data_IF_701774851364
#
_entry.id   IF_701774851364
#
_cell.length_a   1.000
_cell.length_b   1.000
_cell.length_c   1.000
_cell.angle_alpha   90.00
_cell.angle_beta   90.00
_cell.angle_gamma   90.00
#
_symmetry.space_group_name_H-M   'P 1'
#
loop_
_entity.id
_entity.type
_entity.pdbx_description
1 polymer ?
#
# COMPACT_ATOMS: atom_id res chain seq x y z
N UNK A 1 -6.50 -64.61 -32.06
CA UNK A 1 -7.16 -64.17 -31.01
C UNK A 1 -6.05 -63.71 -30.24
N UNK A 2 -6.18 -62.66 -29.78
CA UNK A 2 -5.77 -61.69 -28.89
C UNK A 2 -6.50 -62.16 -27.43
N UNK A 3 -5.46 -62.34 -26.26
CA UNK A 3 -6.43 -62.41 -24.90
C UNK A 3 -5.24 -61.38 -24.38
N UNK A 4 -5.69 -60.01 -23.97
CA UNK A 4 -4.96 -59.24 -22.99
C UNK A 4 -4.61 -59.70 -21.64
N UNK A 5 -3.28 -59.67 -21.19
CA UNK A 5 -3.18 -59.37 -19.76
C UNK A 5 -3.46 -58.16 -19.21
N UNK A 6 -3.81 -58.23 -18.24
CA UNK A 6 -4.08 -57.20 -17.26
C UNK A 6 -3.33 -57.25 -16.28
N UNK A 7 -2.50 -56.06 -16.07
CA UNK A 7 -1.03 -56.21 -14.71
C UNK A 7 -1.64 -55.36 -14.09
N UNK A 8 -1.63 -56.06 -12.74
CA UNK A 8 -2.26 -54.67 -11.75
C UNK A 8 -0.90 -53.67 -11.01
N UNK A 9 -0.92 -52.44 -11.26
CA UNK A 9 -0.02 -51.77 -10.60
C UNK A 9 -0.62 -51.26 -9.34
N UNK A 10 0.21 -51.71 -8.04
CA UNK A 10 -0.03 -51.22 -7.01
C UNK A 10 0.31 -49.80 -6.72
N UNK A 11 -0.38 -48.92 -6.58
CA UNK A 11 -0.82 -47.39 -6.28
C UNK A 11 -0.32 -47.30 -4.40
N UNK A 12 0.91 -46.76 -4.12
CA UNK A 12 1.04 -46.72 -3.14
C UNK A 12 2.02 -45.42 -3.15
N UNK A 13 1.09 -43.77 -2.66
CA UNK A 13 1.74 -42.46 -2.03
C UNK A 13 0.03 -41.80 -2.21
N UNK A 14 0.49 -41.94 -0.95
CA UNK A 14 -0.93 -40.58 -0.18
C UNK A 14 0.02 -39.28 0.71
N UNK A 15 0.47 -38.85 -0.16
CA UNK A 15 0.80 -37.59 0.12
C UNK A 15 -0.16 -36.35 -0.25
N UNK A 16 -0.81 -35.42 0.59
CA UNK A 16 -1.59 -34.61 0.38
C UNK A 16 -1.31 -33.30 -0.48
N UNK A 17 -0.88 -33.29 -1.65
CA UNK A 17 -0.09 -32.08 -2.79
C UNK A 17 -1.30 -31.52 -2.70
N UNK A 18 -0.94 -30.03 -2.24
CA UNK A 18 -1.96 -28.76 -1.70
C UNK A 18 -2.08 -28.51 -3.63
N UNK A 19 -3.15 -28.00 -4.45
CA UNK A 19 -3.42 -27.73 -5.62
C UNK A 19 -2.67 -27.03 -6.28
N UNK A 20 -1.73 -27.30 -7.05
CA UNK A 20 -0.61 -26.36 -7.83
C UNK A 20 -1.32 -25.32 -8.78
N UNK A 21 -1.17 -24.18 -8.56
CA UNK A 21 -1.37 -22.91 -9.15
C UNK A 21 -2.58 -22.87 -10.35
N UNK A 22 -3.58 -22.83 -9.38
CA UNK A 22 -4.97 -23.07 -10.21
C UNK A 22 -5.46 -21.49 -10.58
N UNK A 23 -5.65 -21.14 -11.65
CA UNK A 23 -6.13 -19.84 -12.14
C UNK A 23 -7.60 -19.70 -10.76
N UNK A 24 -7.46 -18.28 -10.41
CA UNK A 24 -8.47 -17.85 -9.34
C UNK A 24 -9.67 -18.38 -9.66
N UNK A 25 -10.43 -19.50 -8.97
CA UNK A 25 -11.62 -20.28 -9.11
C UNK A 25 -12.68 -19.50 -8.72
N UNK A 26 -12.96 -18.06 -7.98
CA UNK A 26 -13.93 -17.51 -7.44
C UNK A 26 -13.77 -16.08 -7.90
N UNK A 27 -15.18 -15.13 -8.55
CA UNK A 27 -14.96 -13.99 -7.78
C UNK A 27 -15.52 -13.90 -6.58
N UNK A 28 -14.13 -12.24 -6.40
CA UNK A 28 -14.37 -11.85 -4.96
C UNK A 28 -14.82 -11.02 -4.53
N UNK A 29 -15.47 -10.75 -3.56
CA UNK A 29 -16.04 -9.70 -2.54
C UNK A 29 -15.00 -8.27 -2.30
N UNK A 30 -15.06 -7.40 -3.61
CA UNK A 30 -13.90 -6.53 -2.65
C UNK A 30 -14.63 -5.02 -2.47
N UNK A 31 -14.30 -4.69 -1.01
CA UNK A 31 -14.83 -3.21 -0.85
C UNK A 31 -13.11 -2.55 -1.10
N UNK A 32 -13.66 -1.09 -0.96
CA UNK A 32 -12.93 -0.10 -1.23
C UNK A 32 -12.73 1.05 -0.20
N UNK A 33 -11.84 1.51 0.26
CA UNK A 33 -11.94 2.47 1.01
C UNK A 33 -11.28 3.69 0.58
N UNK A 34 -11.99 5.01 0.68
CA UNK A 34 -11.25 6.55 0.12
C UNK A 34 -11.98 7.84 0.77
N UNK A 35 -11.12 8.43 1.49
CA UNK A 35 -11.23 9.40 1.86
C UNK A 35 -11.52 10.79 0.94
N UNK A 36 -12.31 11.54 0.45
CA UNK A 36 -12.28 12.08 -0.83
C UNK A 36 -11.68 13.16 -0.35
N UNK A 37 -11.08 14.03 0.79
CA UNK A 37 -10.03 14.96 1.22
C UNK A 37 -8.90 14.56 1.74
N UNK A 38 -8.42 13.68 1.49
CA UNK A 38 -7.19 13.02 1.40
C UNK A 38 -6.09 13.45 0.42
N UNK A 39 -6.49 13.92 -0.57
CA UNK A 39 -5.89 14.45 -2.24
C UNK A 39 -5.69 15.87 -1.57
N UNK A 40 -6.13 16.78 -0.55
CA UNK A 40 -5.52 17.85 -0.11
C UNK A 40 -4.91 18.49 0.99
N UNK A 41 -4.32 17.20 1.73
CA UNK A 41 -3.36 16.97 2.77
C UNK A 41 -1.86 17.30 1.66
N UNK A 42 -1.34 18.41 2.47
CA UNK A 42 -0.05 18.85 1.69
C UNK A 42 1.33 18.91 2.32
N UNK A 43 1.86 18.50 2.63
CA UNK A 43 3.36 17.81 3.23
C UNK A 43 4.43 19.24 3.49
N UNK A 44 4.42 19.86 2.15
CA UNK A 44 5.42 20.91 2.23
C UNK A 44 5.94 21.20 0.64
N UNK A 45 6.74 22.42 0.60
CA UNK A 45 7.25 22.90 -0.68
C UNK A 45 8.48 21.31 -0.44
N UNK A 46 8.81 20.91 -1.55
CA UNK A 46 9.83 20.18 -1.86
C UNK A 46 9.55 18.92 -1.28
N UNK A 47 8.67 18.66 -0.91
CA UNK A 47 8.65 17.28 0.11
C UNK A 47 8.13 16.19 -1.13
N UNK A 48 8.71 15.08 -0.98
CA UNK A 48 8.32 14.37 -2.09
C UNK A 48 7.06 13.25 -1.95
N UNK A 49 6.53 13.04 -0.58
CA UNK A 49 5.03 12.66 -0.31
C UNK A 49 4.16 13.36 -0.38
N UNK A 50 3.51 13.27 -1.50
CA UNK A 50 1.92 13.61 -2.63
C UNK A 50 0.29 13.28 -1.91
N UNK A 51 -0.07 13.07 -1.24
CA UNK A 51 -1.29 12.54 -1.01
C UNK A 51 -2.36 12.67 -2.30
N UNK A 52 -1.57 13.70 -3.10
CA UNK A 52 -2.48 13.83 -4.15
C UNK A 52 -2.86 12.41 -4.94
N UNK A 53 -1.59 11.92 -4.66
CA UNK A 53 -1.32 11.00 -6.24
C UNK A 53 -2.69 9.94 -5.32
N UNK A 54 -3.15 9.76 -4.19
CA UNK A 54 -4.66 8.59 -3.87
C UNK A 54 -5.91 9.13 -5.03
N UNK A 55 -5.70 10.42 -4.97
CA UNK A 55 -6.97 11.20 -5.47
C UNK A 55 -6.74 10.75 -6.76
N UNK A 56 -5.37 10.69 -7.73
CA UNK A 56 -5.24 10.50 -8.55
C UNK A 56 -5.60 8.99 -9.32
N UNK A 57 -4.89 8.40 -8.56
CA UNK A 57 -5.00 6.73 -8.16
C UNK A 57 -7.08 6.32 -8.01
N UNK A 58 -7.77 7.16 -7.60
CA UNK A 58 -8.92 7.22 -7.31
C UNK A 58 -9.81 7.65 -8.29
N UNK A 59 -9.08 8.54 -9.27
CA UNK A 59 -9.53 9.14 -10.62
C UNK A 59 -9.94 8.31 -11.62
N UNK A 60 -8.59 7.67 -11.35
CA UNK A 60 -8.43 6.08 -12.45
C UNK A 60 -9.40 5.04 -12.45
N UNK A 61 -9.74 4.50 -11.35
CA UNK A 61 -10.34 3.56 -10.46
C UNK A 61 -11.87 3.73 -11.46
N UNK A 62 -11.86 5.37 -11.15
CA UNK A 62 -13.53 5.50 -11.39
C UNK A 62 -13.59 5.44 -13.17
N UNK A 63 -12.58 6.01 -13.58
CA UNK A 63 -13.17 5.81 -15.38
C UNK A 63 -12.50 4.88 -15.58
N UNK A 64 -11.83 3.66 -15.29
CA UNK A 64 -12.16 2.69 -15.90
C UNK A 64 -13.32 1.88 -15.59
N UNK A 65 -13.86 2.26 -14.74
CA UNK A 65 -15.60 1.81 -14.50
C UNK A 65 -15.23 0.83 -13.34
N UNK A 66 -13.88 0.75 -12.64
CA UNK A 66 -13.62 -0.87 -11.40
C UNK A 66 -14.58 -0.42 -10.21
N UNK A 67 -15.00 0.76 -9.88
CA UNK A 67 -15.92 1.01 -8.54
C UNK A 67 -17.37 0.51 -9.60
N UNK A 68 -17.98 0.10 -9.94
CA UNK A 68 -18.99 -0.70 -10.24
C UNK A 68 -18.97 -2.13 -10.11
N UNK A 69 -17.61 -2.65 -9.80
CA UNK A 69 -17.67 -3.62 -9.41
C UNK A 69 -17.12 -4.54 -7.67
N UNK A 70 -16.75 -3.18 -6.97
CA UNK A 70 -16.53 -3.32 -5.66
C UNK A 70 -17.38 -2.22 -5.03
N UNK A 71 -17.44 -2.31 -3.24
CA UNK A 71 -18.56 -1.78 -2.79
C UNK A 71 -17.00 -0.24 -2.11
N UNK A 72 -17.76 1.10 -2.49
CA UNK A 72 -16.96 1.36 -2.11
C UNK A 72 -17.53 2.54 -0.84
N UNK A 73 -16.57 2.22 0.40
CA UNK A 73 -16.69 2.70 1.48
C UNK A 73 -16.11 4.44 2.09
N UNK A 74 -16.34 4.96 2.49
CA UNK A 74 -15.94 6.54 3.60
C UNK A 74 -15.64 5.92 4.63
N UNK A 75 -14.35 5.56 4.79
CA UNK A 75 -13.68 5.45 6.24
C UNK A 75 -13.92 6.86 7.13
N UNK A 76 -14.37 5.80 8.66
CA UNK A 76 -14.50 6.46 9.46
C UNK A 76 -12.98 7.22 10.19
N UNK A 77 -13.09 8.21 10.39
CA UNK A 77 -11.61 8.78 10.89
C UNK A 77 -11.51 8.09 12.41
N UNK A 78 -10.23 7.42 12.45
CA UNK A 78 -9.79 6.23 13.29
C UNK A 78 -9.87 7.43 14.60
N UNK A 79 -10.33 7.32 15.87
CA UNK A 79 -10.28 8.30 16.92
C UNK A 79 -9.18 8.24 17.76
N UNK A 80 -8.82 8.96 18.39
CA UNK A 80 -7.38 9.06 19.17
C UNK A 80 -7.57 7.49 20.14
N UNK A 81 -8.33 7.03 20.78
CA UNK A 81 -8.26 5.64 21.49
C UNK A 81 -8.22 4.65 20.41
N UNK A 82 -8.58 4.64 19.18
CA UNK A 82 -8.05 3.37 18.12
C UNK A 82 -6.19 3.54 18.11
N UNK A 83 -6.17 4.88 17.88
CA UNK A 83 -4.94 4.98 17.68
C UNK A 83 -3.80 4.59 18.74
N UNK A 84 -4.14 4.93 20.01
CA UNK A 84 -3.33 4.19 21.12
C UNK A 84 -3.80 2.71 21.53
N UNK A 85 -4.06 1.99 20.71
CA UNK A 85 -4.01 0.77 20.64
C UNK A 85 -2.51 0.22 20.48
N UNK A 86 -1.60 1.08 19.78
CA UNK A 86 -0.30 0.77 18.89
C UNK A 86 0.37 1.55 19.93
N UNK A 87 -0.12 3.15 20.03
CA UNK A 87 0.86 4.13 19.76
C UNK A 87 0.58 4.65 21.17
N UNK A 88 2.13 5.46 21.97
CA UNK A 88 1.86 5.78 23.22
C UNK A 88 0.91 7.44 23.31
N UNK A 89 0.21 6.85 24.31
CA UNK A 89 -0.78 8.16 24.81
C UNK A 89 -0.23 9.66 24.85
N UNK A 90 1.07 9.82 25.07
CA UNK A 90 1.63 10.96 24.62
C UNK A 90 1.96 11.51 23.30
N UNK A 91 2.21 10.54 22.54
CA UNK A 91 2.67 11.27 20.82
C UNK A 91 1.16 11.28 20.36
N UNK A 92 0.35 10.14 20.75
CA UNK A 92 -1.43 10.30 20.27
C UNK A 92 -1.94 11.81 20.71
N UNK A 93 -1.60 11.98 21.36
CA UNK A 93 -2.02 13.72 22.44
C UNK A 93 -0.97 14.85 21.45
N UNK A 94 -0.01 14.67 21.48
CA UNK A 94 1.42 15.78 20.82
C UNK A 94 0.63 15.39 19.33
N UNK A 95 0.19 14.14 18.61
CA UNK A 95 -0.16 14.29 17.45
C UNK A 95 -1.36 15.44 16.90
N UNK A 96 -2.45 15.06 17.93
CA UNK A 96 -3.43 15.23 17.91
C UNK A 96 -3.66 17.04 18.46
N UNK A 97 -2.84 17.96 19.20
CA UNK A 97 -2.13 18.86 19.37
C UNK A 97 -1.04 19.89 18.61
N UNK A 98 -0.58 19.25 17.72
CA UNK A 98 0.65 19.80 16.87
C UNK A 98 0.04 20.45 15.71
N UNK A 99 0.55 21.52 14.97
CA UNK A 99 -0.21 22.47 14.71
C UNK A 99 0.69 23.25 14.12
N UNK A 100 0.89 24.20 12.62
CA UNK A 100 1.91 25.27 11.56
C UNK A 100 1.60 26.51 12.81
N UNK A 101 0.69 26.61 13.73
CA UNK A 101 0.26 27.91 14.59
C UNK A 101 1.26 27.18 15.80
N UNK A 102 0.99 26.60 16.09
CA UNK A 102 1.48 26.03 17.68
C UNK A 102 2.98 25.63 17.74
N UNK A 103 3.71 26.03 16.17
CA UNK A 103 5.31 25.52 16.85
C UNK A 103 6.31 26.37 16.78
N UNK A 104 5.46 27.57 16.96
CA UNK A 104 6.04 29.23 17.71
C UNK A 104 6.37 29.24 19.13
N UNK A 105 5.73 28.08 20.16
CA UNK A 105 5.70 27.56 21.58
C UNK A 105 6.80 27.09 21.83
N UNK A 106 7.79 27.33 22.55
CA UNK A 106 9.35 26.53 23.33
C UNK A 106 8.59 25.04 23.76
N UNK A 107 7.38 25.01 24.05
CA UNK A 107 7.40 24.33 24.83
C UNK A 107 6.94 22.79 23.47
N UNK A 108 6.90 22.73 22.54
CA UNK A 108 6.68 21.88 21.22
C UNK A 108 8.49 21.57 20.94
N UNK A 109 9.36 22.35 20.91
CA UNK A 109 10.80 21.95 20.36
C UNK A 109 11.40 20.69 21.22
N UNK A 110 10.81 20.25 22.65
CA UNK A 110 11.03 19.49 23.13
C UNK A 110 10.46 18.02 22.26
N UNK A 111 9.32 18.61 22.30
CA UNK A 111 8.62 16.71 21.47
C UNK A 111 8.63 16.63 20.14
N UNK A 112 9.00 18.08 19.47
CA UNK A 112 9.45 17.68 17.89
C UNK A 112 10.39 16.89 17.50
N UNK A 113 11.90 16.70 18.86
CA UNK A 113 12.34 16.06 18.77
C UNK A 113 12.25 14.86 19.20
N UNK A 114 11.83 14.72 20.44
CA UNK A 114 11.48 13.43 20.72
C UNK A 114 11.19 12.40 20.32
N UNK A 115 9.87 12.91 19.19
CA UNK A 115 8.52 12.82 18.33
C UNK A 115 9.54 12.51 16.96
N UNK A 116 10.36 12.25 16.71
CA UNK A 116 11.01 12.78 15.39
C UNK A 116 9.76 13.53 14.53
N UNK A 117 9.46 14.69 14.68
CA UNK A 117 8.72 15.60 13.54
C UNK A 117 9.22 16.69 13.45
N UNK A 118 9.44 17.32 11.94
CA UNK A 118 10.36 18.09 11.95
C UNK A 118 11.06 18.16 10.70
N UNK A 119 11.81 17.71 10.30
CA UNK A 119 12.64 17.33 8.97
C UNK A 119 12.05 16.37 7.86
N UNK A 120 11.84 15.23 7.95
CA UNK A 120 11.64 14.28 7.30
C UNK A 120 9.85 14.32 7.34
N UNK A 121 9.38 14.06 8.54
CA UNK A 121 8.32 14.26 9.09
C UNK A 121 7.76 15.72 9.64
N UNK A 122 7.27 16.81 8.04
CA UNK A 122 7.12 18.10 8.69
C UNK A 122 5.68 18.21 9.29
N UNK A 123 5.06 19.25 10.32
CA UNK A 123 3.50 19.66 10.75
C UNK A 123 3.57 20.56 9.54
N UNK A 124 2.28 19.77 9.18
CA UNK A 124 1.39 20.61 8.32
C UNK A 124 -0.01 20.36 8.54
N UNK A 125 -0.70 21.39 7.55
CA UNK A 125 -2.16 21.77 8.45
C UNK A 125 -2.64 20.56 8.04
N UNK A 126 -3.86 20.36 9.22
CA UNK A 126 -4.88 19.00 9.18
C UNK A 126 -3.69 17.42 9.10
N UNK A 127 -2.66 17.53 10.17
CA UNK A 127 -1.88 16.48 9.67
C UNK A 127 -2.22 15.44 10.58
N UNK A 128 -2.90 15.50 11.67
CA UNK A 128 -3.84 14.58 12.29
C UNK A 128 -4.92 14.12 11.42
N UNK A 129 -5.21 14.70 10.96
CA UNK A 129 -6.92 14.68 9.90
C UNK A 129 -6.38 13.46 9.23
N UNK A 130 -5.34 13.72 8.26
CA UNK A 130 -5.03 12.87 7.64
C UNK A 130 -4.43 11.39 7.76
N UNK A 131 -3.86 11.60 9.31
CA UNK A 131 -3.23 10.02 9.87
C UNK A 131 -4.98 9.45 10.47
N UNK A 132 -5.84 9.86 10.58
CA UNK A 132 -7.15 9.30 11.17
C UNK A 132 -7.62 8.85 10.06
N UNK A 133 -7.33 9.55 8.78
CA UNK A 133 -7.94 9.18 7.55
C UNK A 133 -7.57 7.76 7.34
N UNK A 134 -6.32 8.30 7.10
CA UNK A 134 -5.49 6.84 6.48
C UNK A 134 -5.49 5.65 7.76
N UNK A 135 -5.99 5.45 8.62
CA UNK A 135 -5.80 5.00 10.14
C UNK A 135 -7.39 4.17 10.19
N UNK A 136 -8.05 4.81 9.95
CA UNK A 136 -9.39 5.10 9.80
C UNK A 136 -9.64 3.69 8.50
N UNK A 137 -9.24 4.14 7.47
CA UNK A 137 -9.41 3.54 6.14
C UNK A 137 -8.90 1.63 6.62
N UNK A 138 -7.66 1.51 6.89
CA UNK A 138 -7.06 0.21 7.50
C UNK A 138 -7.72 -0.42 8.27
N UNK A 139 -8.54 0.16 9.78
CA UNK A 139 -9.09 -0.34 10.59
C UNK A 139 -10.20 -1.05 10.04
N UNK A 140 -11.07 0.21 9.77
CA UNK A 140 -12.35 0.03 8.66
C UNK A 140 -12.30 -1.64 7.69
N UNK A 141 -11.00 -1.85 7.03
CA UNK A 141 -10.54 -2.55 5.86
C UNK A 141 -10.56 -3.85 6.91
N UNK A 142 -10.10 -4.02 8.18
CA UNK A 142 -9.89 -4.89 8.85
C UNK A 142 -11.00 -5.86 9.57
N UNK A 143 -12.27 -4.82 9.79
CA UNK A 143 -13.60 -4.96 10.16
C UNK A 143 -14.07 -5.85 9.41
N UNK A 144 -14.21 -5.11 8.02
CA UNK A 144 -15.03 -5.85 6.90
C UNK A 144 -14.59 -7.15 6.59
N UNK A 145 -13.11 -7.69 6.71
CA UNK A 145 -12.88 -9.02 6.33
C UNK A 145 -12.80 -9.62 7.81
N UNK A 146 -12.91 -9.02 9.09
CA UNK A 146 -13.24 -10.11 10.30
C UNK A 146 -14.90 -10.38 10.24
N UNK A 147 -15.49 -9.74 9.84
CA UNK A 147 -17.32 -9.97 9.61
C UNK A 147 -17.18 -10.80 8.31
N UNK A 148 -16.45 -11.20 7.76
CA UNK A 148 -16.58 -11.66 6.56
C UNK A 148 -17.33 -11.06 5.15
N UNK A 149 -17.54 -9.57 5.63
CA UNK A 149 -18.70 -8.90 4.83
C UNK A 149 -17.81 -8.40 3.32
N UNK A 150 -16.55 -8.50 3.56
CA UNK A 150 -15.48 -8.90 2.07
C UNK A 150 -14.36 -9.70 2.01
N UNK A 151 -13.83 -9.76 0.66
CA UNK A 151 -12.97 -11.23 0.67
C UNK A 151 -11.54 -10.44 0.47
N UNK A 152 -12.03 -9.20 -0.01
CA UNK A 152 -10.61 -8.64 -0.22
C UNK A 152 -11.10 -6.63 -0.08
N UNK A 153 -9.95 -6.60 0.95
CA UNK A 153 -10.65 -4.76 1.55
C UNK A 153 -9.37 -3.93 1.14
N UNK A 154 -9.27 -2.74 0.26
CA UNK A 154 -8.28 -2.00 -0.14
C UNK A 154 -8.40 -0.59 0.75
N UNK A 155 -7.24 -0.43 0.66
CA UNK A 155 -6.76 1.36 1.55
C UNK A 155 -5.36 2.03 0.43
N UNK A 156 -6.00 2.44 -0.36
CA UNK A 156 -4.48 3.53 -1.04
C UNK A 156 -4.13 4.11 0.04
N UNK A 157 -4.77 4.92 0.97
CA UNK A 157 -4.35 6.50 1.75
C UNK A 157 -3.29 5.46 2.83
N UNK A 158 -3.95 4.11 3.07
CA UNK A 158 -3.03 3.24 4.60
C UNK A 158 -1.41 2.99 3.65
N UNK A 159 -1.07 1.99 4.62
CA UNK A 159 0.49 1.71 4.29
C UNK A 159 1.43 2.46 4.86
N UNK A 160 1.54 3.21 5.93
CA UNK A 160 2.36 3.89 6.39
C UNK A 160 3.16 3.50 7.35
N UNK A 161 4.51 2.26 6.51
CA UNK A 161 4.67 1.10 7.81
C UNK A 161 5.91 1.71 8.10
N UNK A 162 6.57 2.90 8.01
CA UNK A 162 7.75 3.29 8.83
C UNK A 162 7.63 3.56 10.48
N UNK A 163 6.35 4.21 10.95
CA UNK A 163 5.89 4.47 12.30
C UNK A 163 5.97 3.84 12.79
N UNK A 164 6.68 4.29 14.29
CA UNK A 164 7.15 2.94 15.19
C UNK A 164 6.29 3.99 16.62
N UNK A 165 6.05 3.20 17.58
CA UNK A 165 5.20 2.85 18.81
C UNK A 165 5.35 4.54 18.93
N UNK A 166 6.48 5.36 19.47
CA UNK A 166 6.00 6.82 20.27
C UNK A 166 7.23 7.63 19.11
N UNK A 167 7.28 7.73 18.19
CA UNK A 167 7.74 8.33 16.70
C UNK A 167 7.28 8.24 15.22
N UNK A 168 7.48 9.84 14.99
CA UNK A 168 7.22 9.45 13.66
C UNK A 168 8.79 8.94 12.75
N UNK A 169 8.17 8.49 11.53
CA UNK A 169 9.89 8.01 10.68
C UNK A 169 9.22 7.92 9.19
N UNK A 170 10.14 8.12 7.99
CA UNK A 170 9.81 7.79 6.83
C UNK A 170 8.77 8.72 6.00
N UNK A 171 8.45 9.71 6.60
CA UNK A 171 7.08 10.44 6.38
C UNK A 171 5.68 9.43 7.16
N UNK A 172 5.92 8.72 8.03
CA UNK A 172 4.87 7.80 8.59
C UNK A 172 4.69 8.33 9.96
N UNK A 173 3.55 9.01 10.15
CA UNK A 173 3.45 9.40 11.73
C UNK A 173 2.43 8.20 12.15
N UNK A 174 1.07 7.68 11.83
CA UNK A 174 0.44 6.74 12.57
C UNK A 174 0.71 4.99 11.42
N UNK A 175 1.05 4.15 12.34
CA UNK A 175 1.28 2.86 11.50
C UNK A 175 -0.21 2.25 11.46
N UNK A 176 -0.88 2.48 10.27
CA UNK A 176 -2.32 2.04 10.18
C UNK A 176 -2.31 0.82 9.82
N UNK A 177 -1.43 0.25 9.00
CA UNK A 177 -1.16 -1.14 9.09
C UNK A 177 -0.93 -2.24 10.71
N UNK A 178 -0.39 -1.55 11.37
CA UNK A 178 -0.34 -2.50 12.77
C UNK A 178 -1.57 -2.40 13.13
N UNK A 179 -2.53 -1.07 12.90
CA UNK A 179 -3.76 -0.69 14.07
C UNK A 179 -4.62 -1.94 13.24
N UNK A 180 -4.36 -2.15 11.86
CA UNK A 180 -5.28 -2.91 10.81
C UNK A 180 -4.80 -4.36 11.03
N UNK A 181 -3.66 -4.96 11.28
CA UNK A 181 -3.31 -6.46 12.22
C UNK A 181 -3.78 -6.50 13.27
N UNK A 182 -3.89 -5.78 14.20
CA UNK A 182 -4.07 -5.73 15.96
C UNK A 182 -6.01 -5.92 16.02
N UNK A 183 -6.43 -5.13 14.70
CA UNK A 183 -8.13 -5.66 14.46
C UNK A 183 -7.87 -6.98 14.19
N UNK A 184 -7.48 -7.60 12.90
CA UNK A 184 -7.59 -9.25 12.43
C UNK A 184 -7.01 -10.06 13.57
N UNK A 185 -6.28 -9.47 14.05
CA UNK A 185 -5.99 -10.62 14.97
C UNK A 185 -6.69 -10.91 16.52
N UNK A 186 -7.77 -9.97 16.18
CA UNK A 186 -9.18 -10.53 17.03
C UNK A 186 -10.28 -11.48 16.55
N UNK A 187 -10.16 -11.86 15.72
CA UNK A 187 -10.90 -12.99 14.58
C UNK A 187 -9.82 -14.23 14.31
N UNK A 188 -8.62 -13.80 13.69
CA UNK A 188 -7.32 -14.17 12.71
C UNK A 188 -5.96 -14.87 13.91
N UNK A 189 -5.94 -16.61 14.04
CA UNK A 189 -5.14 -16.83 14.91
C UNK A 189 -3.59 -16.05 14.51
N UNK A 190 -3.50 -16.54 12.90
CA UNK A 190 -2.19 -16.18 12.25
C UNK A 190 -2.17 -14.95 11.30
N UNK A 191 -1.93 -13.92 11.53
CA UNK A 191 -1.84 -12.78 10.28
C UNK A 191 -0.52 -12.82 9.12
N UNK A 192 -0.62 -12.66 8.08
CA UNK A 192 0.82 -13.05 7.35
C UNK A 192 0.59 -11.27 6.77
N UNK A 193 2.00 -10.59 7.20
CA UNK A 193 1.95 -9.19 6.92
C UNK A 193 3.13 -9.59 5.39
N UNK A 194 2.57 -9.00 4.19
CA UNK A 194 3.56 -9.06 3.00
C UNK A 194 3.70 -7.36 3.00
N UNK A 195 5.20 -7.14 2.33
CA UNK A 195 5.34 -5.89 1.97
C UNK A 195 6.29 -6.07 0.76
N UNK A 196 6.01 -5.20 -0.25
CA UNK A 196 6.69 -5.04 -1.13
C UNK A 196 7.42 -3.10 -1.61
N UNK A 197 7.26 -2.67 -0.70
CA UNK A 197 7.82 -1.15 -0.36
C UNK A 197 9.13 -1.98 -1.28
N UNK A 198 9.92 -0.12 -1.68
CA UNK A 198 11.51 -0.56 -2.10
C UNK A 198 12.37 -0.44 -0.70
N UNK A 199 11.56 0.04 0.61
CA UNK A 199 12.03 0.28 2.32
C UNK A 199 11.81 -1.02 2.73
N UNK A 200 12.73 -1.43 3.43
CA UNK A 200 12.46 -2.18 4.72
C UNK A 200 10.81 -1.98 5.55
N UNK A 201 10.14 -2.36 5.92
CA UNK A 201 9.10 -2.24 6.82
C UNK A 201 9.27 -2.52 8.28
N UNK A 202 10.32 -1.70 8.80
CA UNK A 202 10.71 -1.82 9.89
C UNK A 202 9.91 -1.48 11.19
N UNK A 203 8.61 -0.39 11.21
CA UNK A 203 7.95 -0.27 11.98
C UNK A 203 6.61 -1.54 12.40
N UNK A 204 6.22 -1.54 11.22
CA UNK A 204 5.84 -3.18 11.21
C UNK A 204 6.25 -4.19 11.67
N UNK A 205 7.74 -4.44 11.25
CA UNK A 205 8.36 -6.04 11.85
C UNK A 205 8.58 -5.32 13.28
N UNK A 206 8.94 -4.39 13.70
CA UNK A 206 9.20 -4.33 15.13
C UNK A 206 8.10 -3.93 16.08
N UNK A 207 7.13 -3.97 15.73
CA UNK A 207 5.69 -3.92 16.40
C UNK A 207 5.71 -5.33 16.47
N UNK A 208 5.70 -6.31 15.88
CA UNK A 208 5.42 -7.87 15.92
C UNK A 208 6.86 -8.64 15.97
N UNK A 209 8.16 -8.22 16.41
CA UNK A 209 9.21 -8.95 16.34
C UNK A 209 9.31 -9.85 17.30
N UNK A 210 8.13 -10.04 18.31
CA UNK A 210 8.13 -10.56 19.82
C UNK A 210 7.23 -11.92 19.55
N UNK A 211 6.11 -11.87 18.43
CA UNK A 211 5.46 -13.03 18.62
C UNK A 211 5.36 -13.93 17.23
N UNK A 212 4.39 -14.68 17.72
CA UNK A 212 4.33 -15.83 16.41
C UNK A 212 3.33 -16.04 15.49
N UNK A 213 2.04 -14.95 16.07
CA UNK A 213 0.99 -14.46 15.66
C UNK A 213 0.87 -13.67 14.68
N UNK A 214 1.97 -13.11 13.94
CA UNK A 214 2.00 -12.20 13.00
C UNK A 214 2.99 -12.34 12.35
N UNK A 215 3.45 -12.92 10.74
CA UNK A 215 4.95 -12.82 10.50
C UNK A 215 5.04 -11.97 9.03
N UNK A 216 6.04 -11.27 9.21
CA UNK A 216 6.65 -10.08 8.11
C UNK A 216 7.45 -10.77 7.66
N UNK A 217 6.88 -10.48 5.95
CA UNK A 217 7.63 -11.05 4.99
C UNK A 217 7.93 -9.71 4.17
N UNK A 218 9.33 -8.94 4.03
CA UNK A 218 9.76 -7.79 3.60
C UNK A 218 10.63 -8.12 2.18
N UNK A 219 10.13 -7.86 0.74
CA UNK A 219 11.52 -7.50 -0.07
C UNK A 219 11.45 -6.30 -0.85
N UNK A 220 13.27 -5.46 -0.15
CA UNK A 220 13.53 -4.60 -0.07
C UNK A 220 15.11 -4.05 -0.39
N UNK A 221 15.38 -3.09 -1.28
CA UNK A 221 16.36 -2.62 -0.82
C UNK A 221 17.43 -2.55 0.26
N UNK A 222 18.81 -3.17 0.68
CA UNK A 222 19.25 -3.39 1.51
C UNK A 222 21.10 -2.90 1.36
N UNK A 223 21.61 -2.12 2.48
CA UNK A 223 22.97 -1.19 2.21
C UNK A 223 22.69 -0.04 2.98
N UNK A 224 23.79 0.74 2.21
CA UNK A 224 23.08 2.31 2.42
C UNK A 224 21.78 2.69 1.78
N UNK A 225 20.96 2.35 2.54
CA UNK A 225 19.58 2.83 2.32
C UNK A 225 18.50 2.57 3.67
N UNK A 226 17.75 3.99 3.74
CA UNK A 226 16.85 3.98 4.71
C UNK A 226 15.22 2.60 4.39
N UNK A 227 15.82 2.17 5.84
CA UNK A 227 15.85 2.42 7.06
C UNK A 227 17.05 1.40 7.49
N UNK A 228 17.70 1.47 6.98
CA UNK A 228 18.95 0.67 7.30
C UNK A 228 18.98 -0.53 8.33
N UNK A 229 17.83 -1.23 8.32
CA UNK A 229 17.32 -2.44 9.04
C UNK A 229 17.03 -3.57 7.65
N UNK A 230 16.38 -4.67 8.24
CA UNK A 230 15.84 -5.70 7.41
C UNK A 230 17.08 -6.86 6.75
N UNK A 231 18.21 -6.58 7.62
CA UNK A 231 19.28 -7.76 7.14
C UNK A 231 18.55 -9.21 7.17
N UNK A 232 18.90 -10.04 6.44
CA UNK A 232 18.54 -11.57 6.24
C UNK A 232 18.97 -12.02 7.16
N UNK A 233 19.76 -11.76 8.39
CA UNK A 233 19.71 -12.56 9.69
C UNK A 233 18.82 -12.02 10.55
N UNK A 234 18.20 -11.06 10.45
CA UNK A 234 16.96 -10.30 11.34
C UNK A 234 16.13 -10.96 10.98
N UNK A 235 15.39 -11.78 12.35
CA UNK A 235 14.97 -13.06 11.98
C UNK A 235 13.84 -12.98 12.94
N UNK A 236 13.69 -12.18 13.85
CA UNK A 236 12.62 -11.84 15.02
C UNK A 236 13.74 -12.09 16.67
N UNK A 237 13.36 -12.04 17.51
CA UNK A 237 13.36 -12.51 18.52
C UNK A 237 12.07 -13.03 19.50
N UNK A 238 12.81 -14.33 20.90
CA UNK A 238 11.77 -14.84 21.60
C UNK A 238 10.52 -15.97 20.77
N UNK A 239 9.77 -15.41 21.20
CA UNK A 239 8.18 -16.83 20.54
C UNK A 239 8.03 -15.74 19.22
N UNK A 240 8.69 -14.74 18.56
CA UNK A 240 8.77 -14.34 17.17
C UNK A 240 9.83 -14.91 15.95
N UNK A 241 10.96 -15.50 16.80
CA UNK A 241 11.75 -15.87 16.11
C UNK A 241 11.93 -17.13 14.95
N UNK A 242 12.05 -16.30 13.41
CA UNK A 242 12.07 -17.20 12.30
C UNK A 242 10.25 -16.61 11.83
N UNK A 243 9.34 -15.64 12.53
CA UNK A 243 8.55 -14.98 12.37
C UNK A 243 8.76 -13.79 11.70
N UNK A 244 10.36 -13.24 11.70
CA UNK A 244 10.40 -12.01 10.32
C UNK A 244 11.47 -12.46 9.27
N UNK A 245 11.19 -12.38 8.05
CA UNK A 245 11.62 -13.11 7.02
C UNK A 245 11.66 -11.63 6.06
N UNK A 246 13.18 -11.40 5.65
CA UNK A 246 13.94 -10.00 5.30
C UNK A 246 14.20 -10.57 4.21
N UNK A 247 14.25 -9.70 3.35
CA UNK A 247 14.70 -10.20 1.56
C UNK A 247 15.25 -9.20 0.89
N UNK A 248 16.47 -9.02 1.44
CA UNK A 248 17.63 -7.73 1.07
C UNK A 248 17.93 -8.01 -0.52
N UNK A 249 17.56 -6.56 -0.89
CA UNK A 249 17.96 -6.63 -2.76
C UNK A 249 19.17 -5.68 -2.99
N UNK A 250 19.58 -5.42 -4.17
CA UNK A 250 20.16 -4.38 -5.09
C UNK A 250 19.32 -4.01 -5.84
N UNK A 251 20.04 -2.62 -6.26
CA UNK A 251 19.14 -2.17 -7.27
C UNK A 251 19.00 -2.48 -8.93
N UNK A 252 18.05 -1.80 -10.08
CA UNK A 252 17.65 -2.59 -10.67
C UNK A 252 17.16 -4.00 -10.74
N UNK A 253 16.56 -3.91 -9.46
CA UNK A 253 15.59 -5.59 -9.71
C UNK A 253 14.41 -5.39 -10.86
N UNK A 254 14.50 -6.27 -11.06
CA UNK A 254 13.53 -6.69 -12.81
C UNK A 254 12.11 -7.59 -12.61
N UNK A 255 11.36 -7.16 -13.31
CA UNK A 255 10.59 -8.11 -13.40
C UNK A 255 10.63 -9.84 -13.08
N UNK A 256 11.19 -10.24 -13.79
CA UNK A 256 11.65 -11.96 -13.95
C UNK A 256 12.11 -12.47 -12.49
N UNK A 257 13.21 -11.68 -12.15
CA UNK A 257 14.44 -11.90 -10.62
C UNK A 257 13.08 -11.93 -9.82
N UNK A 258 12.23 -10.46 -9.97
CA UNK A 258 11.46 -10.21 -8.86
C UNK A 258 10.08 -11.58 -8.41
N UNK A 259 9.39 -11.82 -9.86
CA UNK A 259 8.40 -12.54 -9.31
C UNK A 259 9.09 -14.16 -9.95
N UNK A 260 9.88 -14.27 -9.62
CA UNK A 260 10.56 -15.57 -9.64
C UNK A 260 10.55 -15.95 -8.11
N UNK A 261 11.90 -14.86 -7.09
CA UNK A 261 12.02 -14.94 -5.80
C UNK A 261 10.59 -14.93 -4.79
N UNK A 262 9.84 -13.78 -5.06
CA UNK A 262 8.21 -13.37 -4.50
C UNK A 262 7.75 -14.56 -4.20
N UNK A 263 7.90 -15.07 -5.12
CA UNK A 263 6.57 -16.52 -5.68
C UNK A 263 6.89 -18.01 -4.78
N UNK A 264 8.14 -18.07 -4.67
CA UNK A 264 8.90 -18.98 -3.78
C UNK A 264 9.01 -19.19 -2.88
N UNK A 265 9.56 -17.54 -2.39
CA UNK A 265 9.16 -17.24 -0.99
C UNK A 265 7.88 -17.62 -0.05
N UNK A 266 6.90 -16.55 -0.98
CA UNK A 266 5.77 -16.76 -0.68
C UNK A 266 5.04 -18.19 -0.12
N UNK A 267 5.54 -19.00 -1.22
CA UNK A 267 4.62 -20.32 -1.60
C UNK A 267 5.02 -21.09 -0.40
N UNK A 268 6.07 -20.88 -0.10
CA UNK A 268 7.00 -21.72 1.06
C UNK A 268 6.06 -21.02 2.57
N UNK A 269 6.17 -19.89 2.61
CA UNK A 269 5.55 -18.81 3.67
C UNK A 269 3.46 -19.50 4.06
N UNK A 270 3.49 -19.44 2.92
CA UNK A 270 2.13 -20.14 2.99
C UNK A 270 1.70 -21.22 3.17
N UNK A 271 2.83 -22.33 2.97
CA UNK A 271 2.61 -23.66 3.53
C UNK A 271 3.01 -23.98 4.67
N UNK A 272 4.35 -23.46 5.13
CA UNK A 272 4.23 -23.36 6.51
C UNK A 272 3.58 -22.66 7.74
N UNK A 273 3.75 -21.37 6.84
CA UNK A 273 3.04 -20.46 8.40
C UNK A 273 1.60 -20.68 8.49
N UNK A 274 0.69 -21.26 7.22
CA UNK A 274 -0.80 -21.23 7.23
C UNK A 274 -1.59 -20.46 7.79
N UNK A 275 -1.43 -18.76 7.34
CA UNK A 275 -2.12 -17.29 7.63
C UNK A 275 -3.32 -17.23 6.97
N UNK A 276 -4.32 -17.15 8.70
CA UNK A 276 -6.14 -17.07 8.24
C UNK A 276 -6.70 -15.53 7.64
N UNK A 277 -5.17 -14.84 7.60
CA UNK A 277 -5.61 -13.69 6.83
C UNK A 277 -3.66 -13.12 6.21
N UNK A 278 -4.13 -12.16 5.44
CA UNK A 278 -2.97 -11.42 4.75
C UNK A 278 -3.13 -9.75 4.41
N UNK A 279 -2.18 -9.57 4.68
CA UNK A 279 -1.64 -8.08 4.24
C UNK A 279 -0.40 -7.59 3.89
N UNK A 280 -1.15 -6.83 2.27
CA UNK A 280 -0.15 -6.47 1.54
C UNK A 280 -0.37 -4.86 1.25
N UNK A 281 0.71 -4.72 2.26
CA UNK A 281 1.03 -3.61 1.33
C UNK A 281 1.72 -3.51 0.13
N UNK A 282 1.54 -2.25 -0.98
CA UNK A 282 1.76 -2.17 -2.21
C UNK A 282 2.42 -0.98 -2.67
N UNK A 283 3.54 -0.22 -1.40
CA UNK A 283 4.41 0.54 -1.39
C UNK A 283 4.68 0.57 -3.30
N UNK A 284 4.54 1.82 -3.87
CA UNK A 284 4.85 1.92 -5.09
C UNK A 284 6.07 2.36 -5.70
N UNK A 285 6.69 3.14 -4.73
CA UNK A 285 8.64 3.57 -4.84
C UNK A 285 9.35 2.05 -5.58
N UNK A 286 8.98 0.98 -5.31
CA UNK A 286 9.34 -0.12 -6.04
C UNK A 286 9.33 -0.09 -7.51
N UNK A 287 8.68 0.61 -8.09
CA UNK A 287 8.58 0.73 -9.41
C UNK A 287 9.78 1.65 -10.66
N UNK A 288 10.13 1.34 -11.44
CA UNK A 288 10.80 1.57 -12.27
C UNK A 288 10.48 3.09 -12.57
N UNK A 289 11.51 4.13 -12.75
CA UNK A 289 11.44 5.54 -12.73
C UNK A 289 10.81 6.29 -11.56
N UNK A 290 10.58 5.51 -10.12
CA UNK A 290 10.74 6.41 -8.99
C UNK A 290 11.44 7.10 -8.34
N UNK A 291 11.02 8.12 -7.73
CA UNK A 291 12.06 9.37 -7.89
C UNK A 291 13.17 8.68 -6.41
N UNK A 292 12.56 8.30 -5.57
CA UNK A 292 13.42 8.54 -4.26
C UNK A 292 13.45 6.13 -4.44
N UNK A 293 13.22 5.24 -5.12
CA UNK A 293 13.76 4.03 -4.78
C UNK A 293 14.57 3.53 -6.61
N UNK A 294 15.01 2.91 -6.25
CA UNK A 294 15.96 2.31 -7.24
C UNK A 294 15.42 0.65 -8.05
N UNK A 295 14.93 0.35 -7.86
CA UNK A 295 14.12 -0.67 -8.77
C UNK A 295 13.57 -0.52 -9.97
N UNK A 296 13.37 -2.05 -10.75
CA UNK A 296 13.13 -1.47 -12.23
C UNK A 296 12.04 -2.15 -12.06
N UNK A 297 10.83 -2.34 -11.51
CA UNK A 297 9.98 -3.52 -11.70
C UNK A 297 8.78 -2.37 -12.96
N UNK A 298 7.81 -3.49 -13.63
CA UNK A 298 6.90 -2.46 -14.18
C UNK A 298 5.53 -2.37 -13.19
N UNK A 299 4.52 -1.95 -13.92
CA UNK A 299 3.61 -2.12 -12.88
C UNK A 299 2.74 -3.68 -13.13
N UNK A 300 3.13 -4.51 -14.22
CA UNK A 300 2.11 -5.93 -14.46
C UNK A 300 3.16 -6.77 -13.53
N UNK A 301 4.44 -6.29 -13.13
CA UNK A 301 5.69 -6.71 -12.34
C UNK A 301 5.10 -7.28 -10.78
N UNK A 302 4.91 -5.67 -10.82
CA UNK A 302 4.55 -5.60 -9.06
C UNK A 302 2.78 -6.27 -8.99
N UNK A 303 2.43 -5.89 -9.72
CA UNK A 303 0.63 -6.65 -9.71
C UNK A 303 0.86 -8.10 -9.64
N UNK A 304 1.69 -8.78 -10.19
CA UNK A 304 1.82 -10.08 -9.91
C UNK A 304 1.47 -10.68 -8.53
N UNK A 305 2.67 -9.88 -7.85
CA UNK A 305 2.68 -10.01 -6.28
C UNK A 305 1.19 -10.00 -5.64
N UNK A 306 0.32 -9.23 -5.76
CA UNK A 306 -1.07 -9.09 -5.66
C UNK A 306 -2.01 -10.13 -6.20
N UNK A 307 -1.61 -10.52 -7.48
CA UNK A 307 -2.36 -11.65 -7.78
C UNK A 307 -2.39 -13.22 -7.82
N UNK A 308 -1.30 -13.06 -7.17
CA UNK A 308 -0.10 -14.27 -6.34
C UNK A 308 -0.86 -14.76 -5.22
N UNK A 309 -0.85 -13.54 -4.36
CA UNK A 309 -1.60 -13.89 -2.84
C UNK A 309 -3.22 -13.82 -3.09
N UNK A 310 -4.17 -13.40 -4.05
CA UNK A 310 -4.92 -13.50 -4.41
C UNK A 310 -5.30 -14.86 -4.13
N UNK A 311 -4.44 -15.36 -5.26
CA UNK A 311 -4.96 -16.90 -5.56
C UNK A 311 -4.88 -18.04 -4.51
N UNK A 312 -4.17 -17.54 -3.40
CA UNK A 312 -4.69 -18.84 -2.14
C UNK A 312 -5.62 -18.36 -1.14
N UNK A 313 -6.68 -17.24 -1.52
CA UNK A 313 -8.47 -17.53 -1.32
C UNK A 313 -8.54 -17.02 0.42
N UNK A 314 -7.39 -16.67 1.20
CA UNK A 314 -7.84 -16.00 2.26
C UNK A 314 -7.99 -14.50 2.05
N UNK A 315 -8.78 -14.49 2.95
CA UNK A 315 -9.19 -12.64 3.55
C UNK A 315 -7.90 -11.56 3.63
N UNK A 316 -7.56 -10.58 2.72
CA UNK A 316 -6.85 -9.92 2.07
C UNK A 316 -6.98 -8.58 2.26
N UNK A 317 -6.63 -8.04 3.22
CA UNK A 317 -6.24 -6.43 3.21
C UNK A 317 -5.22 -5.99 2.40
N UNK A 318 -5.27 -4.75 1.51
CA UNK A 318 -4.73 -4.23 0.51
C UNK A 318 -4.30 -2.87 0.91
N UNK A 319 -3.01 -2.40 1.21
CA UNK A 319 -3.26 -1.38 1.49
C UNK A 319 -2.03 -0.71 0.49
N UNK A 320 -1.46 0.94 0.48
CA UNK A 320 -1.23 1.73 -0.31
C UNK A 320 0.79 1.66 0.07
N UNK A 321 1.45 2.85 0.49
CA UNK A 321 2.47 2.82 1.03
C UNK A 321 3.52 3.98 0.11
N UNK A 322 4.84 3.40 0.09
CA UNK A 322 5.56 4.48 -0.57
C UNK A 322 5.16 5.07 -2.28
N UNK A 323 6.15 5.69 -2.71
CA UNK A 323 5.87 5.90 -4.41
C UNK A 323 5.76 7.45 -4.76
N UNK A 324 6.71 8.11 -5.09
CA UNK A 324 7.31 9.51 -5.31
C UNK A 324 6.92 9.95 -6.68
N UNK A 325 7.02 8.99 -7.94
CA UNK A 325 6.48 9.44 -9.29
C UNK A 325 5.38 8.91 -9.17
N UNK A 326 4.51 10.25 -8.84
CA UNK A 326 2.54 10.03 -8.76
C UNK A 326 2.17 9.33 -10.02
N UNK A 327 2.23 9.93 -11.04
CA UNK A 327 1.97 9.25 -12.13
C UNK A 327 1.92 7.54 -12.50
N UNK A 328 3.14 7.26 -11.82
CA UNK A 328 3.28 6.04 -11.66
C UNK A 328 2.17 4.96 -10.49
N UNK A 329 2.39 5.87 -9.44
CA UNK A 329 1.36 5.26 -7.90
C UNK A 329 0.23 5.54 -9.10
N UNK A 330 -0.86 5.98 -9.47
CA UNK A 330 -1.99 6.12 -9.88
C UNK A 330 -2.03 5.04 -10.63
N UNK A 331 -1.21 5.26 -11.87
CA UNK A 331 -1.21 3.73 -12.70
C UNK A 331 -1.08 2.20 -12.12
N UNK A 332 -0.57 2.36 -11.21
CA UNK A 332 0.15 0.68 -10.56
C UNK A 332 -1.19 0.65 -9.61
N UNK A 333 -1.21 1.68 -8.42
CA UNK A 333 -2.90 1.60 -7.83
C UNK A 333 -4.39 1.08 -8.63
N UNK A 334 -4.10 1.84 -9.55
CA UNK A 334 -5.33 1.82 -10.42
C UNK A 334 -5.45 0.35 -11.19
N UNK A 335 -4.07 -0.23 -11.63
CA UNK A 335 -4.00 -1.78 -12.01
C UNK A 335 -4.07 -2.78 -11.25
N UNK A 336 -3.72 -2.49 -9.99
CA UNK A 336 -4.22 -3.58 -8.70
C UNK A 336 -5.54 -3.84 -8.55
N UNK A 337 -6.11 -2.51 -8.20
CA UNK A 337 -7.38 -2.62 -8.25
C UNK A 337 -8.20 -3.31 -8.84
N UNK A 338 -7.94 -3.57 -10.60
CA UNK A 338 -8.19 -4.29 -11.71
C UNK A 338 -7.72 -5.69 -10.98
N UNK A 339 -6.51 -5.86 -11.20
CA UNK A 339 -6.53 -7.55 -10.26
C UNK A 339 -7.23 -7.76 -8.95
N UNK A 340 -7.20 -7.28 -8.00
CA UNK A 340 -8.24 -7.35 -7.25
C UNK A 340 -9.99 -7.75 -7.56
N UNK A 341 -10.68 -6.83 -7.95
CA UNK A 341 -11.87 -7.47 -8.93
C UNK A 341 -11.74 -8.10 -9.78
N UNK A 342 -10.43 -8.74 -10.07
CA UNK A 342 -10.61 -9.81 -11.07
C UNK A 342 -10.92 -9.53 -12.92
N UNK A 343 -10.17 -8.44 -13.37
CA UNK A 343 -10.37 -7.57 -14.45
C UNK A 343 -9.16 -7.31 -15.16
N UNK A 344 -8.96 -7.77 -15.92
CA UNK A 344 -7.75 -6.83 -16.81
C UNK A 344 -8.22 -5.42 -17.71
N UNK A 345 -7.18 -4.53 -16.99
CA UNK A 345 -8.02 -3.13 -17.61
C UNK A 345 -6.80 -3.12 -19.19
N UNK A 346 -7.49 -2.24 -20.17
CA UNK A 346 -7.03 -1.91 -21.36
C UNK A 346 -5.64 -1.06 -20.96
N UNK A 347 -5.07 -0.94 -21.72
CA UNK A 347 -3.34 -0.23 -21.72
C UNK A 347 -3.53 1.33 -22.07
N UNK A 348 -4.80 1.61 -22.62
CA UNK A 348 -5.52 3.05 -23.58
C UNK A 348 -5.95 3.93 -21.71
N UNK A 349 -4.81 4.54 -20.83
CA UNK A 349 -5.63 5.64 -19.86
C UNK A 349 -7.33 6.11 -20.75
N UNK A 350 -8.09 6.49 -19.96
CA UNK A 350 -9.40 6.87 -20.11
C UNK A 350 -9.55 8.32 -19.87
N UNK A 351 -9.81 9.13 -20.90
CA UNK A 351 -10.26 10.44 -20.43
C UNK A 351 -10.47 11.21 -18.69
N UNK A 352 -9.54 12.46 -18.03
CA UNK A 352 -9.87 12.01 -16.78
C UNK A 352 -9.30 13.79 -16.68
N UNK A 353 -9.43 13.89 -15.05
CA UNK A 353 -9.34 15.58 -14.71
C UNK A 353 -7.46 15.82 -14.53
N UNK A 354 -7.21 14.28 -14.47
CA UNK A 354 -5.19 14.36 -14.12
C UNK A 354 -4.52 13.91 -15.78
N UNK A 355 -5.41 14.08 -16.82
CA UNK A 355 -4.59 13.22 -18.13
C UNK A 355 -3.65 13.33 -18.86
N UNK A 356 -3.25 14.82 -18.74
CA UNK A 356 -2.31 15.37 -19.06
C UNK A 356 -1.11 15.06 -18.19
N UNK A 357 -1.05 14.83 -17.40
CA UNK A 357 -0.22 13.89 -15.80
C UNK A 357 0.60 12.99 -17.36
N UNK A 358 -0.35 12.20 -17.50
CA UNK A 358 0.38 10.82 -18.21
C UNK A 358 0.60 10.92 -19.36
N UNK A 359 1.18 11.83 -19.95
CA UNK A 359 1.93 12.57 -21.27
C UNK A 359 3.58 11.67 -21.27
N UNK A 360 4.38 11.26 -22.10
CA UNK A 360 3.20 11.56 -23.48
C UNK A 360 2.51 10.31 -24.11
N UNK A 361 2.94 9.08 -23.47
CA UNK A 361 2.23 7.77 -23.77
C UNK A 361 0.67 7.77 -23.74
N UNK A 362 0.25 8.44 -22.78
CA UNK A 362 -0.87 8.21 -22.29
C UNK A 362 -1.75 6.97 -21.94
N UNK A 363 -0.71 5.96 -21.41
CA UNK A 363 -0.83 4.47 -21.08
C UNK A 363 -1.11 3.98 -19.59
N UNK A 364 -1.59 3.00 -19.68
CA UNK A 364 -1.56 2.42 -17.98
C UNK A 364 -0.18 1.87 -17.37
N UNK A 365 0.68 0.88 -18.41
CA UNK A 365 1.57 0.14 -18.01
C UNK A 365 2.76 1.54 -18.20
N UNK A 366 3.82 0.65 -17.06
CA UNK A 366 5.39 1.46 -16.79
C UNK A 366 6.22 0.58 -17.22
N UNK A 367 6.88 0.68 -18.34
CA UNK A 367 7.59 -0.35 -18.73
C UNK A 367 9.00 0.31 -18.06
N UNK A 368 9.82 -1.07 -18.09
CA UNK A 368 11.34 -1.16 -17.42
C UNK A 368 12.04 -0.50 -18.05
N UNK A 369 12.92 0.55 -17.32
CA UNK A 369 14.34 0.98 -17.70
C UNK A 369 14.93 0.09 -18.16
N UNK A 370 16.22 0.60 -19.08
CA UNK A 370 17.75 0.27 -18.83
C UNK A 370 18.65 0.30 -17.71
N UNK A 371 18.25 0.34 -16.48
CA UNK A 371 18.89 -0.13 -15.33
C UNK A 371 19.37 -1.16 -15.58
N UNK A 372 20.82 -1.47 -15.14
CA UNK A 372 21.41 -2.25 -14.61
C UNK A 372 20.93 -3.35 -13.63
N UNK A 373 20.48 -4.61 -13.50
CA UNK A 373 20.20 -5.35 -13.04
C UNK A 373 21.33 -6.01 -11.83
N UNK A 374 21.49 -5.38 -10.69
CA UNK A 374 22.77 -5.95 -9.77
C UNK A 374 22.55 -6.65 -8.89
N UNK A 375 21.39 -7.50 -9.38
CA UNK A 375 20.74 -8.82 -8.40
C UNK A 375 21.47 -9.78 -9.21
N UNK A 376 22.54 -10.41 -9.09
CA UNK A 376 23.10 -11.59 -9.96
C UNK A 376 21.90 -13.06 -9.84
N UNK A 377 21.77 -13.64 -10.69
CA UNK A 377 21.12 -14.97 -10.43
C UNK A 377 21.88 -15.81 -9.47
N UNK A 378 23.36 -16.02 -9.08
CA UNK A 378 23.70 -16.28 -8.17
C UNK A 378 23.61 -15.75 -6.05
N UNK A 379 23.14 -14.29 -6.28
CA UNK A 379 23.02 -13.83 -5.03
C UNK A 379 21.57 -14.06 -4.78
N UNK A 380 20.97 -14.16 -6.05
CA UNK A 380 19.50 -14.40 -5.80
C UNK A 380 19.23 -15.59 -5.83
N UNK A 381 19.87 -16.96 -6.05
CA UNK A 381 19.69 -18.17 -4.98
C UNK A 381 20.00 -18.49 -3.89
N UNK A 382 21.54 -17.62 -3.41
CA UNK A 382 22.16 -17.49 -2.00
C UNK A 382 20.90 -16.78 -0.97
N UNK A 383 20.33 -16.20 -1.58
CA UNK A 383 19.17 -15.46 -1.00
C UNK A 383 17.61 -16.13 -0.50
N UNK A 384 17.33 -16.92 -2.33
CA UNK A 384 16.22 -18.08 -1.58
C UNK A 384 16.85 -19.00 -1.17
N UNK A 385 17.59 -20.09 -1.08
CA UNK A 385 17.86 -21.15 -0.28
C UNK A 385 18.49 -20.76 1.47
N UNK A 386 18.78 -19.25 1.67
CA UNK A 386 19.17 -19.14 2.92
C UNK A 386 17.37 -18.89 3.66
N UNK A 387 16.47 -18.32 2.83
CA UNK A 387 15.40 -18.18 3.27
C UNK A 387 14.03 -19.01 3.76
N UNK A 388 14.48 -19.80 2.16
CA UNK A 388 13.62 -21.38 2.44
C UNK A 388 14.59 -22.29 3.50
N UNK A 389 15.47 -21.97 3.94
CA UNK A 389 16.23 -23.01 4.83
C UNK A 389 15.87 -22.27 6.06
N UNK A 390 15.43 -21.07 6.37
CA UNK A 390 14.96 -20.06 7.35
C UNK A 390 13.56 -20.15 7.83
N UNK A 391 12.50 -20.59 6.99
CA UNK A 391 11.23 -20.74 6.69
C UNK A 391 10.96 -22.13 6.79
N UNK A 392 12.10 -23.19 6.69
CA UNK A 392 11.23 -24.42 7.17
C UNK A 392 12.19 -24.87 8.27
N UNK A 393 12.68 -23.97 9.02
CA UNK A 393 12.95 -24.38 10.67
C UNK A 393 11.47 -24.03 11.41
N UNK A 394 10.37 -23.13 11.04
CA UNK A 394 9.31 -23.06 11.49
C UNK A 394 8.68 -24.35 12.02
N UNK A 395 8.09 -24.77 13.27
CA UNK A 395 6.94 -25.95 13.43
C UNK A 395 5.83 -25.50 12.30
N UNK A 396 5.54 -26.68 11.99
CA UNK A 396 4.45 -26.40 10.90
C UNK A 396 3.03 -26.06 12.08
N UNK A 397 2.56 -25.12 11.22
CA UNK A 397 1.22 -24.07 12.30
C UNK A 397 1.40 -24.24 13.89
N UNK A 398 2.43 -23.49 14.36
CA UNK A 398 2.21 -22.74 15.65
C UNK A 398 1.23 -22.83 16.56
N UNK A 399 1.00 -23.63 17.68
CA UNK A 399 -0.29 -23.51 18.39
C UNK A 399 -0.35 -22.28 19.11
N UNK A 400 -1.62 -21.47 18.98
CA UNK A 400 -1.80 -20.66 19.73
C UNK A 400 -1.99 -20.38 20.68
N UNK A 401 -2.26 -20.21 21.69
CA UNK A 401 -2.71 -20.21 23.25
C UNK A 401 -4.30 -19.31 23.59
N UNK A 402 -5.07 -19.77 23.51
CA UNK A 402 -6.20 -19.52 24.24
C UNK A 402 -6.33 -17.76 24.58
N UNK A 403 -6.28 -16.96 23.93
CA UNK A 403 -6.52 -15.74 24.77
C UNK A 403 -7.79 -14.96 24.54
N UNK A 404 -8.79 -14.29 25.60
CA UNK A 404 -9.39 -14.00 25.57
C UNK A 404 -9.70 -12.64 24.54
N UNK A 405 -10.23 -12.99 23.42
CA UNK A 405 -10.91 -11.77 22.27
C UNK A 405 -11.05 -10.42 23.01
N UNK A 406 -10.70 -9.28 22.52
CA UNK A 406 -11.22 -7.75 23.09
C UNK A 406 -12.92 -7.88 21.73
N UNK A 407 -13.52 -7.31 22.22
CA UNK A 407 -14.82 -7.33 20.95
C UNK A 407 -14.33 -6.45 19.52
N UNK A 408 -14.38 -6.65 18.50
CA UNK A 408 -14.07 -6.22 17.40
C UNK A 408 -14.68 -4.48 17.75
N UNK A 409 -14.25 -3.72 16.86
CA UNK A 409 -14.89 -2.61 16.99
C UNK A 409 -16.35 -2.47 15.80
N UNK A 410 -16.59 -1.51 16.75
CA UNK A 410 -18.31 -1.05 15.56
C UNK A 410 -18.23 -0.23 15.25
N UNK A 411 -17.90 -0.19 14.32
CA UNK A 411 -17.68 0.99 12.52
C UNK A 411 -19.31 1.01 12.84
N UNK A 412 -19.53 2.61 12.78
CA UNK A 412 -20.90 2.77 12.38
C UNK A 412 -21.51 2.28 11.43
N UNK A 413 -22.41 1.76 11.29
CA UNK A 413 -23.05 1.34 9.91
C UNK A 413 -24.54 2.57 9.50
N UNK A 414 -23.58 3.02 8.21
CA UNK A 414 -24.67 4.12 7.31
C UNK A 414 -25.90 4.09 7.57
N UNK A 415 -26.95 5.12 8.37
CA UNK A 415 -28.02 4.68 8.54
C UNK A 415 -28.47 4.97 7.43
N UNK A 416 -29.27 3.88 7.07
CA UNK A 416 -30.17 3.99 5.54
C UNK A 416 -31.41 4.71 6.00
N UNK A 417 -31.13 5.93 5.16
CA UNK A 417 -32.12 6.88 5.47
C UNK A 417 -33.25 6.55 4.48
N UNK A 418 -34.47 6.02 5.06
CA UNK A 418 -35.66 5.50 4.38
C UNK A 418 -35.98 6.16 2.71
N UNK A 419 -36.16 5.10 1.83
CA UNK A 419 -36.06 5.58 0.90
C UNK A 419 -36.95 6.01 0.13
N UNK A 420 -38.19 6.28 0.81
CA UNK A 420 -39.39 7.19 0.34
C UNK A 420 -39.30 8.82 0.14
N UNK A 421 -38.07 9.10 1.38
CA UNK A 421 -37.38 10.50 1.25
C UNK A 421 -36.77 11.25 0.29
N UNK A 422 -36.24 10.00 -0.59
CA UNK A 422 -35.13 11.02 -1.60
C UNK A 422 -36.15 12.34 -2.88
N UNK A 423 -35.46 13.27 -2.83
CA UNK A 423 -35.78 14.19 -3.74
C UNK A 423 -35.25 13.63 -4.91
N UNK A 424 -35.94 12.81 -5.78
CA UNK A 424 -35.48 12.43 -7.13
C UNK A 424 -33.83 12.65 -7.10
N UNK A 425 -33.41 11.92 -7.22
CA UNK A 425 -31.99 11.60 -7.90
C UNK A 425 -31.74 12.65 -9.14
N UNK A 426 -31.05 13.67 -8.89
CA UNK A 426 -30.60 14.79 -10.00
C UNK A 426 -29.63 13.55 -10.86
N UNK A 427 -30.10 12.95 -11.94
CA UNK A 427 -29.37 12.41 -12.92
C UNK A 427 -28.30 13.80 -13.27
N UNK A 428 -27.12 13.31 -13.05
CA UNK A 428 -26.05 14.32 -14.01
C UNK A 428 -26.01 14.06 -15.00
N UNK A 429 -27.05 14.54 -15.81
CA UNK A 429 -26.49 14.36 -17.30
C UNK A 429 -26.19 16.14 -17.93
N UNK A 430 -24.81 15.40 -18.20
CA UNK A 430 -24.06 16.71 -18.58
C UNK A 430 -23.84 17.49 -19.67
N UNK A 431 -24.95 18.14 -19.65
CA UNK A 431 -25.61 18.74 -20.75
C UNK A 431 -26.20 20.47 -20.21
N UNK A 432 -26.09 21.41 -20.60
CA UNK A 432 -26.68 22.61 -20.60
C UNK A 432 -26.18 23.49 -19.00
N UNK A 433 -25.25 24.28 -19.70
CA UNK A 433 -25.03 25.97 -19.30
C UNK A 433 -26.04 26.64 -20.19
N UNK A 434 -27.39 27.12 -20.09
CA UNK A 434 -28.30 27.68 -20.49
C UNK A 434 -27.65 29.12 -19.83
N UNK A 435 -27.54 30.09 -21.41
CA UNK A 435 -27.22 31.63 -21.23
C UNK A 435 -28.75 32.32 -20.66
N UNK A 436 -28.54 32.98 -20.32
CA UNK A 436 -29.72 34.29 -19.71
C UNK A 436 -29.60 35.33 -20.59
N UNK A 437 -30.41 35.92 -21.13
CA UNK A 437 -30.44 36.81 -22.06
C UNK A 437 -30.56 38.35 -21.92
N UNK A 438 -29.29 39.58 -23.08
CA UNK A 438 -29.19 40.49 -23.23
C UNK A 438 -29.35 41.59 -22.25
N UNK A 439 -28.17 42.70 -21.76
CA UNK A 439 -28.51 43.85 -22.40
C UNK A 439 -27.08 44.44 -22.26
N UNK A 440 -26.76 44.36 -24.01
CA UNK A 440 -26.04 45.76 -23.83
C UNK A 440 -24.55 45.95 -24.25
N UNK A 441 -23.58 45.67 -24.67
CA UNK A 441 -22.58 46.41 -24.99
C UNK A 441 -20.91 46.74 -25.10
N UNK A 442 -20.24 45.83 -26.10
CA UNK A 442 -18.85 46.35 -26.64
C UNK A 442 -17.84 45.56 -25.88
N UNK A 443 -17.17 45.15 -26.58
CA UNK A 443 -15.83 44.09 -27.12
C UNK A 443 -14.67 44.36 -25.95
N UNK A 444 -13.79 43.31 -26.32
CA UNK A 444 -12.40 43.20 -26.10
C UNK A 444 -11.73 43.20 -24.98
N UNK A 445 -10.77 42.21 -24.74
CA UNK A 445 -9.79 41.81 -24.09
C UNK A 445 -9.96 41.43 -23.01
N UNK A 446 -9.71 39.91 -22.25
CA UNK A 446 -9.41 38.93 -21.14
C UNK A 446 -9.15 37.52 -21.52
N UNK A 447 -8.35 36.98 -22.83
CA UNK A 447 -8.04 35.51 -22.30
C UNK A 447 -7.06 35.62 -22.48
N UNK A 448 -5.79 35.81 -21.89
CA UNK A 448 -4.25 35.53 -22.23
C UNK A 448 -3.34 35.82 -20.66
N UNK A 449 -4.34 35.58 -19.88
CA UNK A 449 -3.59 35.29 -18.23
C UNK A 449 -4.18 34.17 -17.44
N UNK A 450 -4.57 32.92 -17.94
CA UNK A 450 -4.96 31.76 -17.54
C UNK A 450 -3.93 30.71 -17.94
N UNK A 451 -3.62 30.63 -19.40
CA UNK A 451 -2.61 30.20 -20.25
C UNK A 451 -1.56 30.33 -20.06
N UNK A 452 -0.60 31.51 -19.17
CA UNK A 452 0.71 32.56 -19.04
C UNK A 452 0.70 31.27 -17.59
N UNK A 453 -0.03 31.61 -16.28
CA UNK A 453 0.44 31.13 -15.29
C UNK A 453 0.44 29.17 -15.13
N UNK A 454 -0.18 28.31 -16.56
CA UNK A 454 0.14 27.09 -16.08
C UNK A 454 1.42 26.89 -17.09
N UNK A 455 2.06 28.17 -18.09
CA UNK A 455 3.30 27.79 -18.54
C UNK A 455 4.67 28.30 -17.50
N UNK A 456 4.10 29.23 -16.83
CA UNK A 456 5.52 29.33 -16.03
C UNK A 456 5.78 28.32 -14.77
N UNK A 457 4.89 27.47 -14.54
CA UNK A 457 5.01 26.13 -13.32
C UNK A 457 5.54 25.02 -14.55
N UNK A 458 5.46 25.27 -15.47
CA UNK A 458 6.20 23.98 -16.66
C UNK A 458 7.14 24.68 -16.98
N UNK A 459 7.75 25.50 -16.99
CA UNK A 459 9.15 26.23 -17.15
C UNK A 459 10.52 26.29 -16.15
N UNK A 460 9.51 26.67 -14.85
CA UNK A 460 10.06 26.29 -13.80
C UNK A 460 10.82 24.68 -13.47
N UNK A 461 10.25 24.02 -13.69
CA UNK A 461 10.79 22.42 -13.62
C UNK A 461 11.45 22.04 -14.94
N UNK A 462 12.03 22.61 -15.73
CA UNK A 462 12.71 22.47 -16.59
C UNK A 462 14.41 23.14 -16.37
N UNK A 463 14.51 24.20 -15.26
CA UNK A 463 15.94 24.98 -15.00
C UNK A 463 16.06 23.96 -13.84
N UNK A 464 16.36 22.52 -13.38
CA UNK A 464 17.34 21.99 -12.42
C UNK A 464 17.94 20.58 -13.04
N UNK A 465 19.07 21.41 -13.59
CA UNK A 465 20.16 20.82 -14.42
C UNK A 465 21.40 20.56 -12.82
N UNK A 466 22.16 19.17 -12.17
CA UNK A 466 22.88 19.01 -11.48
C UNK A 466 24.07 19.19 -11.19
N UNK A 467 24.27 20.56 -10.98
CA UNK A 467 25.84 20.95 -10.09
C UNK A 467 26.52 19.83 -9.46
N UNK A 468 27.55 19.31 -10.34
CA UNK A 468 28.72 18.40 -9.60
C UNK A 468 29.37 19.35 -8.75
N UNK A 469 29.35 19.51 -7.40
CA UNK A 469 30.32 19.91 -6.29
C UNK A 469 30.67 18.66 -5.36
N UNK A 470 31.80 18.59 -5.33
CA UNK A 470 33.24 17.46 -5.06
C UNK A 470 33.35 16.96 -3.36
N UNK A 471 33.39 16.14 -3.44
CA UNK A 471 33.84 15.42 -2.13
C UNK A 471 34.63 16.24 -1.67
N UNK A 472 34.33 16.24 -0.12
CA UNK A 472 35.24 16.71 0.88
C UNK A 472 34.84 15.79 2.22
N UNK A 473 35.69 15.00 3.06
CA UNK A 473 35.87 14.31 3.73
C UNK A 473 35.58 15.49 5.38
N UNK A 474 34.87 14.64 5.96
CA UNK A 474 35.17 14.26 7.45
C UNK A 474 34.36 13.84 8.41
#
# INVERSE_FOLDING_TARGET
MGMEEESSNNNIEGGTSLPSSGLDAKKRRVTYFYEPTIGDYYYGQGHPMKPHRIRMAHNLVVHYSLHRRMEINRPFPASPDDIRRFHSDDYVHFLSSVSPETLAETAFSRHLKRFNVGEDCPVFDGLFNFCQASAGGSIGAAVKLNRADADIAINWAGGLHHAKKSEASGFCYVNDIVLGILELLKVHRRVLYVDIDVHHGDGVEEAFYTTDRVMTVSFHKFGDFFPGTGHIKDIGVGSGKNYAVNVPLNDGMDDENFRGLFRTVIQKVMEVYQPEAVVLQCGADSLSGDRLGCFNLSVKGHADCLRFLRSFNVPLMVLGGGGYTIRNVARCWCYETAVAVGVEPDNKLPYNEYYEYFGPDYTLYVDPSNMENLNTPKDMEKIRNTLLEQISRLPHAPSVPFQTTPPTLQVPEEVEEDMDRRPKCRKWDGEDYDSDPDEGGKANSKCSNFTAHMRDIADDMEEEKPEVHPSSCC
#
